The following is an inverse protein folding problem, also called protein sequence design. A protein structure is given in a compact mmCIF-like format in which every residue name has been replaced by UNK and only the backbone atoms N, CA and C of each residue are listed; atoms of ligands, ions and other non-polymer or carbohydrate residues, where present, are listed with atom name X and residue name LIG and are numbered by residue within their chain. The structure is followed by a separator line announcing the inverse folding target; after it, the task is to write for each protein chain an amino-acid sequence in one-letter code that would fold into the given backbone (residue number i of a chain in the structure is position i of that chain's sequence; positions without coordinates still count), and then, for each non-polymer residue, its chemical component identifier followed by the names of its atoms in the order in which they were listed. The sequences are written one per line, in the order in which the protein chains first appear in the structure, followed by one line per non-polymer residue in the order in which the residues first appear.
data_IF_335006541159
#
_entry.id   IF_335006541159
#
_cell.length_a   1.000
_cell.length_b   1.000
_cell.length_c   1.000
_cell.angle_alpha   90.00
_cell.angle_beta   90.00
_cell.angle_gamma   90.00
#
_symmetry.space_group_name_H-M   'P 1'
#
loop_
_entity.id
_entity.type
_entity.pdbx_description
1 polymer ?
#
# COMPACT_ATOMS: atom_id res chain seq x y z
N UNK A 1 1.00 -12.83 0.89
CA UNK A 1 0.35 -12.74 -0.38
C UNK A 1 -0.94 -13.88 -1.08
N UNK A 2 -1.90 -13.74 -1.25
CA UNK A 2 -2.72 -14.57 -1.94
C UNK A 2 -2.94 -13.97 -3.11
N UNK A 3 -3.33 -14.43 -4.36
CA UNK A 3 -4.05 -14.40 -5.80
C UNK A 3 -4.99 -15.31 -6.00
N UNK A 4 -6.02 -14.57 -6.58
CA UNK A 4 -7.13 -15.36 -7.06
C UNK A 4 -7.36 -14.95 -8.58
N UNK A 5 -7.23 -15.53 -9.50
CA UNK A 5 -7.28 -15.19 -11.22
C UNK A 5 -8.72 -15.95 -11.58
N UNK A 6 -9.75 -14.88 -12.01
CA UNK A 6 -11.03 -15.19 -12.30
C UNK A 6 -11.26 -14.79 -14.09
N UNK A 7 -11.99 -15.39 -14.75
CA UNK A 7 -11.72 -15.32 -15.93
C UNK A 7 -12.86 -14.69 -16.85
N UNK A 8 -13.21 -13.80 -16.65
CA UNK A 8 -14.49 -12.93 -16.99
C UNK A 8 -15.10 -13.18 -18.30
N UNK A 9 -14.22 -13.35 -19.67
CA UNK A 9 -14.54 -13.36 -20.88
C UNK A 9 -13.28 -13.98 -21.42
N UNK A 10 -13.42 -14.18 -23.01
CA UNK A 10 -12.17 -14.67 -23.69
C UNK A 10 -10.63 -13.91 -23.56
N UNK A 11 -10.48 -12.81 -23.46
CA UNK A 11 -9.50 -11.96 -22.87
C UNK A 11 -9.78 -11.07 -21.33
N UNK A 12 -10.75 -10.67 -20.99
CA UNK A 12 -10.94 -10.67 -19.50
C UNK A 12 -10.00 -11.39 -18.43
N UNK A 13 -9.43 -10.75 -17.80
CA UNK A 13 -9.28 -11.63 -16.35
C UNK A 13 -9.43 -10.54 -15.33
N UNK A 14 -10.12 -11.45 -14.93
CA UNK A 14 -9.99 -10.26 -12.84
C UNK A 14 -9.25 -10.79 -12.16
N UNK A 15 -8.73 -10.11 -11.56
CA UNK A 15 -7.43 -10.84 -10.25
C UNK A 15 -7.74 -10.14 -9.16
N UNK A 16 -7.97 -11.00 -7.99
CA UNK A 16 -8.16 -10.56 -6.70
C UNK A 16 -6.56 -10.87 -5.77
N UNK A 17 -6.14 -9.58 -5.32
CA UNK A 17 -5.22 -9.42 -4.49
C UNK A 17 -5.71 -9.35 -3.26
N UNK A 18 -4.86 -10.45 -1.64
CA UNK A 18 -5.19 -9.81 -0.81
C UNK A 18 -3.52 -9.84 0.15
N UNK A 19 -3.13 -8.39 0.51
CA UNK A 19 -2.32 -7.90 0.94
C UNK A 19 -2.29 -8.75 2.50
N UNK A 20 -1.38 -8.73 3.13
CA UNK A 20 -1.38 -9.07 4.92
C UNK A 20 -0.81 -7.75 5.39
N UNK A 21 -1.75 -7.21 6.52
CA UNK A 21 -1.54 -5.75 7.52
C UNK A 21 -0.40 -5.90 7.67
N UNK A 22 0.07 -6.75 7.87
CA UNK A 22 1.71 -7.05 8.78
C UNK A 22 2.84 -5.95 8.17
N UNK A 23 2.52 -6.44 6.28
CA UNK A 23 3.13 -5.52 5.34
C UNK A 23 3.45 -4.57 4.78
N UNK A 24 1.89 -3.91 5.62
CA UNK A 24 1.60 -2.45 5.66
C UNK A 24 2.10 -1.63 6.71
N UNK A 25 1.91 -2.37 7.89
CA UNK A 25 1.87 -1.45 9.04
C UNK A 25 4.03 -1.16 8.78
N UNK A 26 4.31 -2.57 8.72
CA UNK A 26 6.35 -2.67 8.39
C UNK A 26 6.56 -1.43 7.02
N UNK A 27 5.80 -0.99 6.23
CA UNK A 27 6.02 -0.47 5.38
C UNK A 27 5.95 1.25 5.71
N UNK A 28 4.59 1.43 6.69
CA UNK A 28 4.44 2.69 7.06
C UNK A 28 5.37 3.10 7.99
N UNK A 29 5.80 2.17 8.84
CA UNK A 29 6.91 2.57 9.78
C UNK A 29 8.71 2.94 8.98
N UNK A 30 8.70 2.23 8.22
CA UNK A 30 9.74 2.83 7.43
C UNK A 30 9.31 4.01 6.07
N UNK A 31 8.48 4.08 5.91
CA UNK A 31 8.25 5.36 5.69
C UNK A 31 8.19 6.69 6.16
N UNK A 32 7.84 6.83 7.59
CA UNK A 32 7.42 7.48 8.21
C UNK A 32 9.35 7.42 9.25
N UNK A 33 10.17 6.57 9.13
CA UNK A 33 11.42 6.78 9.42
C UNK A 33 12.18 7.52 8.41
N UNK A 34 12.11 7.61 7.15
CA UNK A 34 12.69 8.41 6.43
C UNK A 34 11.92 9.84 5.54
N UNK A 35 10.55 10.03 5.85
CA UNK A 35 10.42 11.38 6.08
C UNK A 35 10.97 12.19 7.31
N UNK A 36 10.92 11.29 8.66
CA UNK A 36 11.28 12.12 9.52
C UNK A 36 12.89 12.90 9.49
N UNK A 37 13.84 13.24 8.89
CA UNK A 37 14.71 13.82 8.91
C UNK A 37 14.41 15.01 7.77
N UNK A 38 13.55 14.99 7.16
CA UNK A 38 12.64 16.20 6.56
C UNK A 38 12.18 17.08 6.82
N UNK A 39 11.10 16.64 7.99
CA UNK A 39 9.98 17.02 8.97
C UNK A 39 10.48 18.60 9.69
N UNK A 40 9.58 19.44 9.81
CA UNK A 40 9.71 20.62 10.38
C UNK A 40 8.74 20.70 11.00
N UNK A 41 9.38 20.86 12.42
CA UNK A 41 7.94 20.82 13.32
C UNK A 41 8.10 22.08 14.50
N UNK A 42 6.90 23.35 14.58
CA UNK A 42 7.69 23.60 15.84
C UNK A 42 7.85 23.14 17.17
N UNK A 43 9.06 23.74 17.18
CA UNK A 43 9.85 23.82 18.98
C UNK A 43 10.96 22.45 18.87
N UNK A 44 11.20 21.58 17.67
CA UNK A 44 12.11 20.75 17.66
C UNK A 44 13.16 21.28 16.25
N UNK A 45 14.40 20.71 16.23
CA UNK A 45 15.18 20.99 15.69
C UNK A 45 14.77 20.05 14.30
N UNK A 46 14.65 20.75 12.79
CA UNK A 46 14.66 19.75 11.76
C UNK A 46 15.28 17.98 11.85
N UNK A 47 14.46 17.24 11.52
CA UNK A 47 15.15 15.45 12.22
C UNK A 47 14.94 15.06 13.57
N UNK A 48 14.59 15.92 14.70
CA UNK A 48 14.59 15.51 15.88
C UNK A 48 13.61 15.35 16.45
N UNK A 49 12.22 15.42 15.70
CA UNK A 49 11.00 15.66 15.82
C UNK A 49 10.75 13.63 16.79
N UNK A 50 10.12 13.60 17.48
CA UNK A 50 9.92 12.01 18.58
C UNK A 50 8.62 11.56 17.41
N UNK A 51 8.92 10.26 16.48
CA UNK A 51 8.33 9.40 16.28
C UNK A 51 6.45 9.76 16.10
N UNK A 52 6.41 9.46 17.51
CA UNK A 52 4.86 10.17 17.89
C UNK A 52 3.82 10.89 17.21
N UNK A 53 4.88 12.12 17.25
CA UNK A 53 4.25 13.98 16.31
C UNK A 53 4.66 13.52 15.47
N UNK A 54 5.72 13.25 14.19
CA UNK A 54 5.61 12.57 13.29
C UNK A 54 4.21 12.11 12.36
N UNK A 55 4.03 10.57 13.34
CA UNK A 55 2.74 9.74 13.32
C UNK A 55 1.49 10.62 13.07
N UNK A 56 1.49 11.41 13.97
CA UNK A 56 0.34 11.69 14.43
C UNK A 56 0.04 13.30 12.61
N UNK A 57 1.21 13.88 12.40
CA UNK A 57 1.16 14.71 11.58
C UNK A 57 1.09 14.37 10.16
N UNK A 58 2.60 13.10 9.95
CA UNK A 58 1.84 12.54 8.76
C UNK A 58 1.78 11.29 8.32
N UNK A 59 1.27 10.73 9.39
CA UNK A 59 0.52 9.40 9.71
C UNK A 59 -0.37 8.52 8.51
N UNK A 60 -1.42 9.68 8.10
CA UNK A 60 -2.76 9.22 7.30
C UNK A 60 -1.78 8.99 6.28
N UNK A 61 -1.19 10.31 5.50
CA UNK A 61 -0.95 10.58 4.60
C UNK A 61 0.32 9.53 4.31
N UNK A 62 1.36 9.38 4.86
CA UNK A 62 1.92 8.06 4.85
C UNK A 62 1.46 6.42 4.47
N UNK A 63 0.09 6.40 5.10
CA UNK A 63 -0.48 5.46 4.88
C UNK A 63 -0.92 5.30 3.92
N UNK A 64 -1.35 6.21 3.17
CA UNK A 64 -1.98 6.30 1.87
C UNK A 64 -0.77 6.03 1.06
N UNK A 65 0.23 6.65 0.74
CA UNK A 65 1.21 6.80 -0.12
C UNK A 65 1.44 5.18 -0.39
N UNK A 66 1.62 4.66 1.07
CA UNK A 66 2.47 3.07 1.28
C UNK A 66 1.09 2.18 0.34
N UNK A 67 -0.14 2.55 0.60
CA UNK A 67 -1.04 1.36 -0.02
C UNK A 67 -1.08 1.97 -1.65
N UNK A 68 -0.90 3.07 -2.18
CA UNK A 68 -0.69 2.71 -3.71
C UNK A 68 0.94 2.78 -4.10
N UNK A 69 1.79 2.09 -3.35
CA UNK A 69 3.23 1.51 -3.69
C UNK A 69 2.67 0.40 -3.68
N UNK A 70 2.42 -0.52 -2.19
CA UNK A 70 1.78 -1.77 -2.23
C UNK A 70 0.88 -2.35 -3.31
N UNK A 71 -0.01 -1.85 -3.57
CA UNK A 71 -1.00 -2.02 -4.90
C UNK A 71 -0.20 -2.23 -6.07
N UNK A 72 0.36 -1.34 -6.30
CA UNK A 72 1.31 -0.93 -7.83
C UNK A 72 2.16 -2.36 -7.60
N UNK A 73 2.92 -2.73 -6.12
CA UNK A 73 4.32 -3.78 -6.45
C UNK A 73 3.46 -5.02 -6.36
N UNK A 74 2.44 -5.08 -5.55
CA UNK A 74 1.69 -6.24 -5.61
C UNK A 74 0.60 -6.75 -7.13
N UNK A 75 0.32 -5.97 -7.86
CA UNK A 75 -0.19 -5.75 -9.29
C UNK A 75 1.10 -6.61 -9.83
N UNK A 76 2.51 -5.74 -9.96
CA UNK A 76 3.46 -6.66 -10.84
C UNK A 76 3.77 -7.97 -10.53
N UNK A 77 4.27 -8.14 -8.94
CA UNK A 77 4.09 -9.95 -8.52
C UNK A 77 3.14 -10.53 -9.18
N UNK A 78 1.69 -10.09 -9.17
CA UNK A 78 0.82 -10.92 -9.26
C UNK A 78 0.63 -11.50 -10.87
N UNK A 79 1.12 -10.55 -11.54
CA UNK A 79 1.07 -10.42 -13.26
C UNK A 79 2.43 -11.60 -13.57
N UNK A 80 3.53 -11.43 -12.56
CA UNK A 80 4.60 -12.03 -12.87
C UNK A 80 4.52 -13.55 -12.22
N UNK A 81 3.83 -13.62 -11.42
CA UNK A 81 3.60 -14.83 -10.95
C UNK A 81 2.20 -15.70 -11.73
N UNK A 82 1.83 -15.18 -12.02
CA UNK A 82 0.36 -15.55 -13.17
C UNK A 82 0.81 -15.54 -14.78
N UNK A 83 2.27 -15.48 -15.31
CA UNK A 83 2.39 -15.29 -16.04
C UNK A 83 1.25 -14.14 -17.11
N UNK A 84 0.54 -13.60 -16.57
CA UNK A 84 -0.24 -12.33 -17.57
C UNK A 84 0.70 -11.10 -17.92
N UNK A 85 0.61 -11.13 -19.25
CA UNK A 85 0.82 -9.38 -20.33
C UNK A 85 -0.36 -8.66 -20.49
N UNK A 86 -0.87 -8.02 -19.74
CA UNK A 86 -2.03 -7.22 -19.76
C UNK A 86 -2.10 -6.27 -20.74
N UNK A 87 -2.83 -6.14 -21.86
CA UNK A 87 -2.96 -4.95 -22.97
C UNK A 87 -3.02 -4.02 -22.84
N UNK A 88 -3.18 -3.30 -21.42
CA UNK A 88 -3.49 -2.11 -21.32
C UNK A 88 -3.42 -2.09 -19.62
N UNK A 89 -3.66 -0.23 -19.24
CA UNK A 89 -3.85 -0.79 -17.98
C UNK A 89 -4.79 -1.47 -17.14
N UNK A 90 -4.56 -1.97 -15.87
CA UNK A 90 -5.43 -3.00 -15.28
C UNK A 90 -6.46 -1.36 -14.70
N UNK A 91 -7.79 -2.00 -14.40
CA UNK A 91 -8.74 -1.08 -14.04
C UNK A 91 -9.32 -1.78 -12.98
N UNK A 92 -9.10 -0.62 -11.73
CA UNK A 92 -9.34 -1.10 -10.50
C UNK A 92 -10.35 -0.84 -9.85
N UNK A 93 -11.38 -1.85 -9.59
CA UNK A 93 -12.59 -1.71 -9.47
C UNK A 93 -13.22 -1.54 -8.16
N UNK A 94 -12.56 -1.68 -7.02
CA UNK A 94 -12.80 -2.04 -5.47
C UNK A 94 -11.49 -1.88 -4.64
N UNK A 95 -11.16 -0.79 -3.89
CA UNK A 95 -10.19 -1.31 -2.94
C UNK A 95 -10.97 -1.18 -1.60
N UNK A 96 -10.84 -2.39 -1.06
CA UNK A 96 -11.96 -2.44 0.47
C UNK A 96 -10.67 -2.17 1.68
N UNK A 97 -10.43 -1.59 2.51
CA UNK A 97 -9.44 -1.45 3.53
C UNK A 97 -10.21 -1.52 4.61
N UNK A 98 -10.81 -3.17 4.51
CA UNK A 98 -11.48 -3.92 5.84
C UNK A 98 -10.59 -4.54 6.95
N UNK A 99 -10.03 -3.30 7.41
CA UNK A 99 -9.48 -3.77 8.86
C UNK A 99 -10.35 -3.70 10.09
N UNK A 100 -11.47 -3.85 9.74
CA UNK A 100 -12.70 -4.24 10.40
C UNK A 100 -13.06 -5.50 10.68
N UNK A 101 -12.10 -6.76 11.27
CA UNK A 101 -13.33 -7.76 11.70
C UNK A 101 -14.62 -7.89 12.10
N UNK A 102 -15.52 -8.60 10.77
CA UNK A 102 -17.26 -8.53 11.18
C UNK A 102 -17.55 -9.60 12.52
N UNK A 103 -17.82 -8.72 13.34
CA UNK A 103 -19.38 -9.64 14.02
C UNK A 103 -20.22 -9.19 13.68
#
# INVERSE_FOLDING_TARGET
MQVTVENVSELGRRMTVTVEDANIEQAVQERLKSIRPSVKMAGFRPGKVPMKMVAQSHGPSARREVIDTIVQDSMREAFTQEGVNPAGPPHIDSMDEEGEKFI
#
